data_IF_678299207002
#
_entry.id   IF_678299207002
#
_cell.length_a   1.000
_cell.length_b   1.000
_cell.length_c   1.000
_cell.angle_alpha   90.00
_cell.angle_beta   90.00
_cell.angle_gamma   90.00
#
_symmetry.space_group_name_H-M   'P 1'
#
loop_
_entity.id
_entity.type
_entity.pdbx_description
1 polymer ?
#
# COMPACT_ATOMS: atom_id res chain seq x y z
N UNK A 1 18.61 -8.67 -31.32
CA UNK A 1 17.34 -8.99 -31.72
C UNK A 1 16.25 -8.81 -31.28
N UNK A 2 15.58 -7.92 -31.57
CA UNK A 2 14.41 -7.42 -31.11
C UNK A 2 13.26 -8.23 -31.17
N UNK A 3 13.04 -9.41 -30.46
CA UNK A 3 11.44 -9.97 -30.66
C UNK A 3 10.51 -9.30 -30.29
N UNK A 4 9.28 -8.98 -31.45
CA UNK A 4 8.21 -8.17 -31.11
C UNK A 4 7.61 -9.97 -30.67
N UNK A 5 7.43 -9.66 -29.28
CA UNK A 5 6.36 -10.60 -28.75
C UNK A 5 4.58 -9.77 -28.76
N UNK A 6 4.00 -9.53 -29.69
CA UNK A 6 2.81 -8.80 -30.33
C UNK A 6 1.73 -9.54 -30.00
N UNK A 7 2.05 -10.04 -29.49
CA UNK A 7 1.06 -11.25 -29.01
C UNK A 7 -0.35 -10.17 -29.20
N UNK A 8 -1.35 -10.09 -30.23
CA UNK A 8 -2.64 -9.24 -30.27
C UNK A 8 -3.66 -9.44 -29.19
N UNK A 9 -3.57 -8.41 -28.07
CA UNK A 9 -4.37 -8.47 -26.91
C UNK A 9 -5.54 -8.88 -27.13
N UNK A 10 -6.17 -8.60 -28.03
CA UNK A 10 -7.74 -9.41 -28.98
C UNK A 10 -7.14 -10.99 -28.99
N UNK A 11 -6.23 -11.35 -29.33
CA UNK A 11 -6.19 -13.19 -29.29
C UNK A 11 -5.79 -13.17 -28.26
N UNK A 12 -5.08 -13.07 -27.09
CA UNK A 12 -4.84 -13.35 -25.50
C UNK A 12 -6.07 -13.65 -24.99
N UNK A 13 -6.68 -11.96 -25.36
CA UNK A 13 -8.05 -12.00 -24.70
C UNK A 13 -9.21 -13.31 -24.77
N UNK A 14 -9.20 -13.36 -26.12
CA UNK A 14 -10.29 -14.63 -26.93
C UNK A 14 -9.99 -15.83 -25.95
N UNK A 15 -8.07 -16.28 -26.03
CA UNK A 15 -7.68 -17.50 -25.20
C UNK A 15 -8.17 -17.75 -23.79
N UNK A 16 -8.04 -16.69 -23.00
CA UNK A 16 -8.58 -16.31 -21.96
C UNK A 16 -10.17 -16.88 -21.13
N UNK A 17 -10.90 -15.87 -22.55
CA UNK A 17 -12.15 -15.92 -22.04
C UNK A 17 -12.63 -17.79 -22.16
N UNK A 18 -12.37 -18.37 -23.39
CA UNK A 18 -12.80 -19.30 -23.35
C UNK A 18 -12.37 -20.55 -22.50
N UNK A 19 -10.69 -20.56 -21.90
CA UNK A 19 -10.32 -21.56 -20.85
C UNK A 19 -10.36 -21.17 -19.61
N UNK A 20 -10.07 -19.65 -19.41
CA UNK A 20 -10.39 -19.52 -17.93
C UNK A 20 -11.33 -18.05 -18.10
N UNK A 21 -12.71 -18.33 -18.11
CA UNK A 21 -13.92 -17.37 -18.03
C UNK A 21 -13.78 -16.48 -17.35
N UNK A 22 -14.07 -17.28 -15.84
CA UNK A 22 -14.24 -16.32 -14.45
C UNK A 22 -12.60 -15.53 -14.12
N UNK A 23 -11.75 -16.11 -14.47
CA UNK A 23 -10.13 -15.29 -14.38
C UNK A 23 -10.50 -13.66 -15.19
N UNK A 24 -10.94 -14.61 -16.91
CA UNK A 24 -11.48 -12.84 -17.77
C UNK A 24 -11.75 -12.32 -17.07
N UNK A 25 -13.24 -12.74 -16.70
CA UNK A 25 -14.12 -11.69 -16.27
C UNK A 25 -13.58 -10.64 -14.90
N UNK A 26 -12.87 -11.81 -14.13
CA UNK A 26 -11.94 -10.80 -13.17
C UNK A 26 -11.23 -9.54 -13.07
N UNK A 27 -10.41 -10.18 -14.10
CA UNK A 27 -9.22 -8.97 -14.68
C UNK A 27 -10.04 -7.76 -15.25
N UNK A 28 -11.39 -8.44 -15.75
CA UNK A 28 -11.63 -6.85 -16.29
C UNK A 28 -12.50 -5.90 -15.35
N UNK A 29 -12.59 -6.72 -14.48
CA UNK A 29 -13.41 -5.82 -13.52
C UNK A 29 -12.50 -5.51 -12.49
N UNK A 30 -10.97 -5.61 -12.39
CA UNK A 30 -10.02 -5.37 -11.73
C UNK A 30 -9.19 -4.04 -12.31
N UNK A 31 -9.17 -4.05 -13.53
CA UNK A 31 -9.28 -2.69 -14.94
C UNK A 31 -9.74 -1.82 -14.86
N UNK A 32 -11.06 -2.28 -14.59
CA UNK A 32 -12.69 -0.83 -14.71
C UNK A 32 -12.53 -0.67 -13.51
N UNK A 33 -12.23 -1.29 -12.05
CA UNK A 33 -11.41 -0.79 -11.12
C UNK A 33 -10.58 0.30 -11.20
N UNK A 34 -9.42 0.06 -11.77
CA UNK A 34 -8.29 0.60 -12.06
C UNK A 34 -8.51 1.86 -12.48
N UNK A 35 -9.52 1.74 -13.50
CA UNK A 35 -9.86 3.52 -14.48
C UNK A 35 -10.69 4.19 -13.42
N UNK A 36 -11.57 3.27 -12.75
CA UNK A 36 -12.44 4.68 -12.05
C UNK A 36 -12.19 4.77 -10.58
N UNK A 37 -11.19 4.28 -9.97
CA UNK A 37 -11.02 4.34 -8.82
C UNK A 37 -10.28 6.24 -8.53
N UNK A 38 -10.48 6.45 -7.50
CA UNK A 38 -9.29 7.63 -7.00
C UNK A 38 -8.35 6.93 -6.92
N UNK A 39 -7.22 7.68 -7.13
CA UNK A 39 -5.94 7.48 -6.91
C UNK A 39 -4.38 7.93 -6.72
N UNK A 40 -4.24 7.66 -5.60
CA UNK A 40 -3.38 8.00 -4.56
C UNK A 40 -1.71 7.66 -4.82
N UNK A 41 -0.83 8.76 -4.93
CA UNK A 41 0.70 8.36 -5.24
C UNK A 41 0.80 8.31 -3.96
N UNK A 42 1.21 7.32 -3.06
CA UNK A 42 2.28 7.30 -2.01
C UNK A 42 3.89 7.53 -1.76
N UNK A 43 4.33 7.77 -1.19
CA UNK A 43 5.85 7.85 -0.39
C UNK A 43 6.58 6.19 -1.15
N UNK A 44 7.98 6.63 -1.54
CA UNK A 44 8.44 5.43 -1.84
C UNK A 44 7.95 4.38 -0.54
N UNK A 45 8.28 2.77 -1.18
CA UNK A 45 7.84 1.99 -0.03
C UNK A 45 6.94 1.84 0.73
N UNK A 46 6.08 3.24 0.66
CA UNK A 46 5.06 3.76 1.66
C UNK A 46 5.37 4.19 3.11
N UNK A 47 6.64 4.40 3.45
CA UNK A 47 7.29 4.56 4.70
C UNK A 47 7.11 5.35 5.06
N UNK A 48 5.65 5.54 5.82
CA UNK A 48 5.19 6.28 6.52
C UNK A 48 5.23 6.38 8.49
N UNK A 49 4.70 4.88 8.46
CA UNK A 49 4.61 4.65 10.08
C UNK A 49 5.30 3.91 10.04
N UNK A 50 6.24 3.18 11.22
CA UNK A 50 6.85 1.77 10.66
C UNK A 50 6.01 0.63 11.48
N UNK A 51 6.00 0.05 10.88
CA UNK A 51 4.85 -1.70 11.84
C UNK A 51 4.97 -1.35 13.22
N UNK A 52 6.21 -1.68 14.01
CA UNK A 52 6.28 -1.59 15.53
C UNK A 52 5.68 -0.53 15.88
N UNK A 53 5.49 0.34 15.70
CA UNK A 53 4.60 1.83 16.14
C UNK A 53 3.35 1.84 15.92
N UNK A 54 2.74 0.58 14.99
CA UNK A 54 1.43 0.27 15.24
C UNK A 54 0.50 0.72 16.62
N UNK A 55 -0.43 1.37 16.71
CA UNK A 55 -1.36 1.10 17.61
C UNK A 55 -2.68 1.08 17.29
N UNK A 56 -3.84 0.85 18.14
CA UNK A 56 -5.27 0.50 17.91
C UNK A 56 -5.58 1.95 17.37
N UNK A 57 -5.46 2.85 16.91
CA UNK A 57 -5.41 4.03 16.73
C UNK A 57 -5.68 4.29 15.15
N UNK A 58 -4.33 3.91 14.98
CA UNK A 58 -3.93 3.40 13.54
C UNK A 58 -4.94 2.14 12.68
N UNK A 59 -5.29 1.23 13.40
CA UNK A 59 -6.59 0.24 12.77
C UNK A 59 -7.81 0.86 12.78
N UNK A 60 -7.68 1.72 13.90
CA UNK A 60 -9.37 2.42 14.20
C UNK A 60 -9.66 3.56 12.60
N UNK A 61 -8.49 3.85 12.44
CA UNK A 61 -8.86 5.09 10.91
C UNK A 61 -8.24 4.18 9.49
N UNK A 62 -7.43 3.47 9.79
CA UNK A 62 -7.57 2.17 8.38
C UNK A 62 -9.05 2.45 7.93
N UNK A 63 -9.41 3.43 7.04
CA UNK A 63 -10.83 2.81 6.49
C UNK A 63 -10.59 4.16 4.96
N UNK A 64 -11.32 3.49 3.54
CA UNK A 64 -10.82 4.01 3.10
C UNK A 64 -11.98 5.17 3.20
N UNK A 65 -11.22 5.95 2.16
CA UNK A 65 -11.60 7.86 2.26
C UNK A 65 -12.86 7.74 0.59
N UNK A 66 -12.77 6.56 0.15
CA UNK A 66 -13.80 6.19 -0.80
C UNK A 66 -14.20 4.85 -1.37
N UNK A 67 -14.61 4.62 -1.74
CA UNK A 67 -15.34 3.09 -2.38
C UNK A 67 -14.69 1.97 -2.77
N UNK A 68 -14.24 3.02 -3.80
CA UNK A 68 -12.78 2.30 -4.41
C UNK A 68 -11.54 3.36 -4.77
N UNK A 69 -10.16 3.04 -4.14
CA UNK A 69 -8.82 3.53 -4.08
C UNK A 69 -8.36 2.56 -4.43
N UNK A 70 -7.13 3.27 -5.17
CA UNK A 70 -5.70 2.69 -5.96
C UNK A 70 -4.68 3.43 -5.58
N UNK A 71 -3.76 2.71 -4.42
CA UNK A 71 -2.64 3.60 -4.13
C UNK A 71 -1.68 2.45 -4.77
N UNK A 72 -0.66 3.77 -5.61
CA UNK A 72 0.08 3.52 -6.75
C UNK A 72 1.63 4.01 -5.40
N UNK A 73 2.60 2.76 -5.56
CA UNK A 73 3.64 3.15 -4.75
C UNK A 73 4.96 2.92 -5.36
N UNK A 74 5.92 3.88 -5.39
CA UNK A 74 7.04 3.35 -5.91
C UNK A 74 7.73 2.56 -4.88
N UNK A 75 9.11 1.23 -5.31
CA UNK A 75 9.40 0.51 -4.65
C UNK A 75 10.86 0.48 -5.10
N UNK A 76 11.52 1.64 -4.59
CA UNK A 76 12.75 1.35 -4.76
C UNK A 76 13.67 1.35 -3.39
N UNK A 77 13.91 0.25 -3.19
CA UNK A 77 14.95 -0.29 -2.16
C UNK A 77 16.30 -0.79 -2.35
N UNK A 78 17.54 -0.42 -1.86
CA UNK A 78 18.89 -0.37 -2.36
C UNK A 78 19.20 -1.99 -2.42
N UNK A 79 18.88 -2.99 -2.05
CA UNK A 79 18.84 -4.32 -1.61
C UNK A 79 17.18 -4.83 -2.06
N UNK A 80 17.11 -5.56 -3.05
CA UNK A 80 16.08 -6.58 -3.61
C UNK A 80 15.99 -8.35 -2.68
N UNK A 81 15.40 -8.58 -1.91
CA UNK A 81 15.46 -9.76 -1.59
C UNK A 81 14.17 -10.18 -2.52
N UNK A 82 15.10 -11.69 -3.06
CA UNK A 82 13.99 -12.65 -3.84
C UNK A 82 13.45 -13.50 -3.40
N UNK A 83 13.86 -13.79 -2.03
CA UNK A 83 13.53 -14.97 -1.57
C UNK A 83 13.36 -14.92 0.06
N UNK A 84 12.47 -14.61 1.01
CA UNK A 84 12.56 -15.04 2.58
C UNK A 84 12.00 -16.26 2.73
N UNK A 85 13.17 -16.73 3.42
CA UNK A 85 12.88 -18.69 3.93
C UNK A 85 12.44 -19.42 2.70
N UNK A 86 11.53 -20.22 2.53
CA UNK A 86 10.50 -21.02 1.48
C UNK A 86 9.58 -20.17 0.51
N UNK A 87 9.54 -18.63 0.84
CA UNK A 87 8.59 -17.87 -0.01
C UNK A 87 9.53 -17.20 -1.19
N UNK A 88 9.05 -17.69 -2.31
CA UNK A 88 9.55 -16.47 -3.71
C UNK A 88 9.66 -15.16 -3.63
N UNK A 89 10.10 -13.97 -3.93
CA UNK A 89 9.34 -12.41 -3.85
C UNK A 89 10.02 -12.12 -5.45
N UNK A 90 8.91 -12.02 -5.75
CA UNK A 90 8.97 -11.30 -7.40
C UNK A 90 9.73 -9.78 -7.10
N UNK A 91 10.78 -9.46 -7.80
CA UNK A 91 11.11 -7.95 -7.84
C UNK A 91 10.16 -7.45 -8.30
N UNK A 92 10.33 -5.81 -8.14
CA UNK A 92 9.14 -4.99 -8.79
C UNK A 92 9.13 -3.52 -8.24
N UNK A 93 9.62 -3.09 -9.37
CA UNK A 93 9.89 -1.08 -8.69
C UNK A 93 8.47 -0.68 -8.48
N UNK A 94 7.31 -1.27 -8.77
CA UNK A 94 6.04 -0.03 -8.86
C UNK A 94 5.40 -1.04 -8.26
N UNK A 95 4.61 -1.25 -7.35
CA UNK A 95 3.49 -1.77 -7.00
C UNK A 95 1.96 -0.67 -6.79
N UNK A 96 0.98 -1.88 -6.79
CA UNK A 96 -0.79 -0.87 -6.38
C UNK A 96 -1.56 -1.62 -5.72
N UNK A 97 -1.58 -0.86 -4.52
CA UNK A 97 -2.68 -1.92 -3.83
C UNK A 97 -4.24 -1.05 -4.21
N UNK A 98 -4.58 -2.34 -4.97
CA UNK A 98 -6.23 -2.09 -5.47
C UNK A 98 -7.02 -2.25 -4.19
N UNK A 99 -7.90 -1.32 -3.66
CA UNK A 99 -8.82 -1.59 -2.68
C UNK A 99 -9.95 -1.15 -3.06
N UNK A 100 -10.88 -1.62 -2.14
CA UNK A 100 -12.71 -2.01 -2.18
C UNK A 100 -12.80 -1.67 -1.03
N UNK A 101 -13.87 -1.06 -0.41
CA UNK A 101 -14.99 -1.20 0.22
C UNK A 101 -16.21 -2.65 0.57
N UNK A 102 -15.74 -3.95 1.53
CA UNK A 102 -16.96 -5.01 1.07
C UNK A 102 -18.23 -4.09 1.26
N UNK A 103 -19.00 -4.55 0.40
CA UNK A 103 -20.50 -4.03 0.34
C UNK A 103 -21.31 -5.29 -0.40
N UNK A 104 -22.63 -5.55 0.31
CA UNK A 104 -23.83 -6.54 -0.34
C UNK A 104 -23.62 -6.03 -2.31
N UNK A 105 -24.04 -5.01 -2.28
CA UNK A 105 -24.32 -4.46 -3.59
C UNK A 105 -22.89 -4.42 -4.57
N UNK A 106 -21.53 -4.80 -4.27
CA UNK A 106 -20.50 -4.65 -5.02
C UNK A 106 -19.71 -5.72 -4.81
N UNK A 107 -19.86 -6.43 -5.78
CA UNK A 107 -18.87 -7.91 -5.73
C UNK A 107 -18.50 -8.07 -7.34
N UNK A 108 -17.48 -7.55 -7.32
CA UNK A 108 -16.70 -7.76 -8.08
C UNK A 108 -15.32 -9.07 -8.50
N UNK A 109 -15.00 -9.95 -7.70
CA UNK A 109 -14.59 -10.87 -7.52
C UNK A 109 -15.73 -11.74 -7.36
N UNK A 110 -16.35 -12.69 -7.44
CA UNK A 110 -17.58 -14.08 -7.29
C UNK A 110 -17.24 -14.27 -5.95
N UNK A 111 -18.20 -14.40 -5.25
CA UNK A 111 -17.81 -15.28 -3.82
C UNK A 111 -16.91 -14.54 -2.95
N UNK A 112 -16.17 -13.15 -3.09
CA UNK A 112 -15.61 -12.89 -2.02
C UNK A 112 -16.33 -11.92 -1.03
N UNK A 113 -17.86 -11.99 -1.17
CA UNK A 113 -18.21 -11.13 -0.49
C UNK A 113 -19.18 -11.84 0.90
N UNK A 114 -18.74 -13.43 0.34
CA UNK A 114 -19.22 -14.18 1.86
C UNK A 114 -18.56 -13.95 2.97
N UNK A 115 -17.25 -13.45 3.06
CA UNK A 115 -16.53 -13.12 4.36
C UNK A 115 -17.63 -12.03 5.11
N UNK A 116 -18.76 -11.25 4.55
CA UNK A 116 -19.35 -10.56 5.23
C UNK A 116 -20.19 -11.23 6.27
N UNK A 117 -20.42 -12.71 5.85
CA UNK A 117 -21.00 -13.45 6.87
C UNK A 117 -20.23 -13.44 8.02
N UNK A 118 -18.90 -13.34 8.43
CA UNK A 118 -18.35 -13.32 9.57
C UNK A 118 -18.04 -11.95 9.97
N UNK A 119 -17.74 -10.71 9.25
CA UNK A 119 -17.45 -9.95 9.11
C UNK A 119 -18.11 -8.65 9.04
N UNK A 120 -19.62 -8.63 10.20
CA UNK A 120 -20.58 -8.01 9.92
C UNK A 120 -20.49 -6.61 9.43
N UNK A 121 -19.45 -5.88 10.10
CA UNK A 121 -19.13 -4.69 10.33
C UNK A 121 -17.99 -3.87 9.16
N UNK A 122 -17.99 -4.86 8.16
CA UNK A 122 -17.42 -5.49 7.04
C UNK A 122 -16.38 -4.99 6.48
N UNK A 123 -15.28 -4.59 5.84
CA UNK A 123 -13.95 -4.10 6.25
C UNK A 123 -13.58 -3.89 4.63
N UNK A 124 -12.21 -4.15 4.02
CA UNK A 124 -11.56 -3.90 3.04
C UNK A 124 -10.81 -4.73 2.47
N UNK A 125 -11.08 -4.77 0.86
CA UNK A 125 -10.33 -5.54 0.19
C UNK A 125 -9.47 -5.24 -0.40
N UNK A 126 -7.98 -5.92 -0.79
CA UNK A 126 -6.77 -5.20 -1.46
C UNK A 126 -6.26 -6.50 -1.45
N UNK A 127 -5.83 -5.94 -3.03
CA UNK A 127 -5.70 -6.54 -4.18
C UNK A 127 -3.80 -6.44 -4.62
N UNK A 128 -3.47 -6.79 -4.42
CA UNK A 128 -1.73 -6.60 -5.07
C UNK A 128 -1.16 -6.30 -6.54
N UNK A 129 -1.53 -5.22 -7.06
CA UNK A 129 -1.13 -5.36 -8.83
C UNK A 129 0.02 -4.89 -9.04
N UNK A 130 1.42 -6.04 -9.14
CA UNK A 130 2.94 -5.47 -9.18
C UNK A 130 3.44 -5.26 -10.59
N UNK A 131 4.70 -4.42 -10.89
CA UNK A 131 5.58 -4.85 -12.10
C UNK A 131 6.20 -5.39 -12.05
N UNK A 132 6.57 -6.51 -13.01
CA UNK A 132 7.21 -7.05 -12.93
C UNK A 132 8.47 -6.22 -13.85
N UNK A 133 9.56 -6.14 -13.49
CA UNK A 133 10.91 -5.00 -13.88
C UNK A 133 11.69 -6.03 -14.93
N UNK A 134 11.13 -7.70 -14.90
CA UNK A 134 11.62 -8.72 -15.27
C UNK A 134 11.08 -8.57 -16.93
N UNK A 135 9.81 -9.00 -16.59
CA UNK A 135 8.71 -8.91 -17.75
C UNK A 135 8.20 -7.62 -18.68
N UNK A 136 8.55 -6.37 -17.94
CA UNK A 136 8.13 -5.30 -18.35
C UNK A 136 6.26 -5.49 -18.53
N UNK A 137 5.56 -5.45 -17.42
CA UNK A 137 4.14 -5.92 -17.42
C UNK A 137 3.74 -5.82 -16.29
N UNK A 138 2.74 -5.41 -16.06
CA UNK A 138 2.04 -5.62 -14.94
C UNK A 138 1.11 -6.83 -14.68
N UNK A 139 1.44 -7.25 -13.16
CA UNK A 139 1.31 -8.79 -12.72
C UNK A 139 -0.33 -8.70 -11.79
N UNK A 140 -1.16 -9.16 -12.06
CA UNK A 140 -2.51 -9.45 -10.75
C UNK A 140 -2.02 -10.64 -9.94
N UNK A 141 -1.86 -10.14 -8.74
CA UNK A 141 -1.91 -11.35 -8.10
C UNK A 141 -2.90 -12.07 -8.16
N UNK A 142 -2.39 -13.76 -7.41
CA UNK A 142 -3.13 -14.83 -7.48
C UNK A 142 -4.26 -14.53 -6.34
N UNK A 143 -4.45 -13.82 -5.19
CA UNK A 143 -5.11 -13.58 -4.22
C UNK A 143 -5.26 -11.94 -3.67
N UNK A 144 -5.41 -11.23 -2.83
CA UNK A 144 -5.51 -10.23 -1.86
C UNK A 144 -5.75 -10.94 -0.38
N UNK A 145 -6.08 -9.37 0.07
CA UNK A 145 -6.34 -9.53 1.56
C UNK A 145 -7.24 -8.99 1.80
N UNK A 146 -8.10 -9.71 2.70
CA UNK A 146 -9.60 -8.50 3.53
C UNK A 146 -9.07 -8.20 4.46
N UNK A 147 -9.54 -6.95 5.11
CA UNK A 147 -8.96 -6.40 6.43
C UNK A 147 -10.08 -5.99 6.67
N UNK A 148 -10.94 -6.36 8.14
CA UNK A 148 -11.76 -6.09 8.64
C UNK A 148 -12.03 -4.74 9.50
N UNK A 149 -13.02 -3.61 9.35
CA UNK A 149 -13.22 -2.57 9.84
C UNK A 149 -12.96 -2.62 11.72
N UNK A 150 -13.47 -3.69 12.29
CA UNK A 150 -13.25 -3.91 13.71
C UNK A 150 -12.31 -4.55 14.17
N UNK A 151 -10.93 -4.40 13.55
CA UNK A 151 -9.90 -5.04 14.01
C UNK A 151 -9.35 -4.53 15.03
N UNK A 152 -8.75 -5.65 16.22
CA UNK A 152 -7.79 -5.24 17.03
C UNK A 152 -6.50 -5.47 16.96
N UNK A 153 -5.47 -4.99 17.78
CA UNK A 153 -4.51 -5.13 17.65
C UNK A 153 -4.00 -5.73 18.79
N UNK A 154 -3.18 -7.00 18.34
CA UNK A 154 -2.95 -8.07 19.94
C UNK A 154 -2.19 -8.20 19.89
N UNK A 155 -1.60 -9.09 20.75
CA UNK A 155 -0.12 -10.04 20.54
C UNK A 155 -0.53 -10.61 19.52
N UNK A 156 0.98 -11.78 19.50
CA UNK A 156 1.02 -12.80 18.83
C UNK A 156 0.74 -14.45 19.62
N UNK A 157 -0.34 -14.75 19.16
CA UNK A 157 -0.86 -16.23 19.96
C UNK A 157 -0.80 -17.27 18.70
N UNK A 158 0.36 -17.72 18.73
CA UNK A 158 -0.18 -19.45 17.58
C UNK A 158 -1.09 -19.84 17.60
N UNK A 159 -1.62 -20.31 18.73
CA UNK A 159 -2.76 -21.12 18.85
C UNK A 159 -3.68 -20.52 18.45
N UNK A 160 -4.32 -19.67 18.20
CA UNK A 160 -5.27 -18.50 18.25
C UNK A 160 -5.15 -17.90 16.58
N UNK A 161 -3.69 -18.06 15.81
CA UNK A 161 -3.71 -17.55 14.65
C UNK A 161 -3.69 -18.18 13.63
N UNK A 162 -4.41 -18.38 12.57
CA UNK A 162 -4.75 -18.76 11.29
C UNK A 162 -3.50 -19.39 10.91
N UNK A 163 -3.34 -21.13 10.41
CA UNK A 163 -2.32 -21.46 9.76
C UNK A 163 -1.17 -20.94 8.81
N UNK A 164 -1.79 -20.58 8.17
CA UNK A 164 -1.51 -19.65 7.08
C UNK A 164 -0.72 -18.70 7.11
N UNK A 165 -1.24 -17.73 8.03
CA UNK A 165 -0.58 -16.44 9.11
C UNK A 165 0.63 -16.70 9.64
N UNK A 166 0.02 -17.80 10.69
CA UNK A 166 1.07 -18.13 11.43
C UNK A 166 2.58 -18.85 10.67
N UNK A 167 2.35 -19.80 9.42
CA UNK A 167 3.55 -19.89 8.96
C UNK A 167 4.18 -18.65 8.04
N UNK A 168 3.82 -17.16 7.74
CA UNK A 168 4.42 -16.02 7.67
C UNK A 168 4.82 -15.37 8.32
N UNK A 169 4.33 -15.60 9.86
CA UNK A 169 4.98 -14.92 11.16
C UNK A 169 6.05 -15.05 11.51
N UNK A 170 6.20 -16.86 11.44
CA UNK A 170 6.88 -17.57 11.81
C UNK A 170 8.50 -17.60 10.96
N UNK A 171 8.16 -17.59 9.59
CA UNK A 171 9.39 -17.28 8.95
C UNK A 171 9.99 -16.05 8.44
N UNK A 172 9.07 -14.54 9.15
CA UNK A 172 9.43 -13.60 8.84
C UNK A 172 9.99 -13.12 10.28
N UNK A 173 10.13 -13.60 11.30
CA UNK A 173 10.80 -13.78 12.70
C UNK A 173 12.35 -14.63 12.95
N UNK A 174 12.42 -15.79 11.88
CA UNK A 174 13.28 -16.48 11.72
C UNK A 174 13.96 -15.80 10.93
N UNK A 175 13.91 -15.15 9.98
CA UNK A 175 14.54 -14.81 8.95
C UNK A 175 14.73 -13.23 9.37
N UNK A 176 14.69 -12.47 10.62
CA UNK A 176 15.07 -11.53 11.00
C UNK A 176 14.41 -10.16 10.53
N UNK A 177 13.21 -10.60 9.05
CA UNK A 177 12.47 -9.38 8.60
C UNK A 177 11.28 -8.54 9.59
N UNK A 178 10.34 -9.40 10.72
CA UNK A 178 9.97 -9.34 11.72
C UNK A 178 10.83 -9.20 12.74
N UNK A 179 9.99 -8.69 14.02
CA UNK A 179 10.47 -8.04 15.24
C UNK A 179 9.72 -9.68 15.74
N UNK A 180 10.01 -10.49 17.05
CA UNK A 180 9.26 -11.18 17.49
C UNK A 180 8.07 -10.98 18.51
N UNK A 181 7.91 -9.30 19.09
CA UNK A 181 7.22 -8.62 19.25
C UNK A 181 5.91 -7.46 19.28
N UNK A 182 5.79 -7.98 17.21
CA UNK A 182 5.52 -7.72 16.84
C UNK A 182 3.83 -7.31 16.45
N UNK A 183 3.25 -6.76 16.75
CA UNK A 183 1.40 -6.48 16.64
C UNK A 183 1.37 -7.20 15.84
N UNK A 184 0.34 -7.54 16.38
CA UNK A 184 -1.24 -8.59 15.34
C UNK A 184 -1.97 -8.30 15.21
N UNK A 185 -2.47 -8.68 14.38
CA UNK A 185 -4.47 -8.06 13.73
C UNK A 185 -4.70 -9.55 12.56
N UNK A 186 -5.92 -9.26 12.35
CA UNK A 186 -6.28 -9.89 11.53
C UNK A 186 -6.62 -9.31 9.92
N UNK A 187 -6.17 -10.07 9.39
CA UNK A 187 -6.50 -10.15 8.10
C UNK A 187 -6.58 -11.52 6.82
N UNK A 188 -7.76 -11.82 6.21
CA UNK A 188 -8.28 -13.11 5.77
C UNK A 188 -7.55 -12.85 4.15
N UNK A 189 -6.89 -13.88 4.00
CA UNK A 189 -6.77 -14.42 2.38
C UNK A 189 -7.62 -14.66 1.88
N UNK A 190 -7.64 -14.33 0.44
CA UNK A 190 -8.67 -14.45 -0.43
C UNK A 190 -8.25 -15.03 -1.77
N UNK A 191 -8.66 -15.58 -2.72
CA UNK A 191 -8.06 -15.92 -4.34
C UNK A 191 -9.14 -16.00 -4.95
N UNK A 192 -8.41 -14.78 -6.20
CA UNK A 192 -8.97 -13.93 -7.39
C UNK A 192 -8.63 -15.41 -8.79
N UNK A 193 -8.05 -16.09 -8.25
CA UNK A 193 -7.77 -17.38 -10.14
C UNK A 193 -8.41 -18.68 -9.21
N UNK A 194 -9.94 -18.56 -8.86
CA UNK A 194 -10.58 -19.76 -8.64
C UNK A 194 -10.51 -20.70 -9.35
N UNK A 195 -10.64 -20.43 -10.86
CA UNK A 195 -10.38 -22.04 -11.83
C UNK A 195 -9.23 -22.38 -11.55
N UNK A 196 -8.05 -21.90 -11.06
CA UNK A 196 -6.65 -22.27 -11.18
C UNK A 196 -6.06 -23.08 -9.82
N UNK A 197 -7.18 -22.92 -9.10
CA UNK A 197 -6.85 -23.31 -7.40
C UNK A 197 -6.47 -24.25 -6.84
N UNK A 198 -6.88 -25.68 -7.90
CA UNK A 198 -6.24 -26.59 -7.12
C UNK A 198 -5.02 -27.40 -7.92
N UNK A 199 -4.53 -26.51 -9.23
CA UNK A 199 -3.24 -26.25 -9.77
C UNK A 199 -2.61 -25.40 -8.70
N UNK A 200 -2.58 -24.34 -8.37
CA UNK A 200 -1.74 -23.78 -8.03
C UNK A 200 -1.32 -24.60 -6.53
N UNK A 201 -2.52 -25.21 -5.76
CA UNK A 201 -2.43 -25.94 -4.52
C UNK A 201 -1.24 -27.38 -4.53
N UNK A 202 -1.70 -27.79 -6.43
CA UNK A 202 -0.36 -29.19 -6.20
C UNK A 202 1.04 -28.31 -6.79
N UNK A 203 0.75 -27.30 -7.16
CA UNK A 203 2.28 -26.33 -7.75
C UNK A 203 2.90 -26.16 -6.19
N UNK A 204 2.16 -25.73 -5.08
CA UNK A 204 2.91 -25.46 -3.97
C UNK A 204 3.13 -25.84 -2.43
N UNK A 205 2.07 -26.98 -2.92
CA UNK A 205 2.07 -28.20 -2.27
C UNK A 205 0.46 -28.23 -1.44
N UNK A 206 -0.07 -27.33 -0.31
CA UNK A 206 -1.07 -27.38 0.31
C UNK A 206 -1.64 -25.99 0.22
N UNK A 207 -3.20 -25.69 0.61
CA UNK A 207 -3.86 -24.66 0.52
C UNK A 207 -3.06 -23.91 1.75
N UNK A 208 -2.81 -24.22 2.99
CA UNK A 208 -2.01 -23.36 3.89
C UNK A 208 -1.33 -22.63 2.72
N UNK A 209 -0.04 -23.45 2.44
CA UNK A 209 1.02 -22.87 2.18
C UNK A 209 0.49 -21.56 0.52
N UNK A 210 -0.71 -21.83 0.16
CA UNK A 210 -0.96 -21.09 -0.97
C UNK A 210 -1.44 -19.70 -0.43
N UNK A 211 -2.36 -20.22 0.50
CA UNK A 211 -2.76 -18.77 1.32
C UNK A 211 -1.46 -18.30 2.12
N UNK A 212 -0.64 -18.52 2.70
CA UNK A 212 0.54 -18.02 2.83
C UNK A 212 1.34 -17.43 1.89
N UNK A 213 1.59 -18.12 0.61
CA UNK A 213 2.60 -17.01 -0.35
C UNK A 213 1.46 -15.78 -0.53
N UNK A 214 -0.16 -16.25 -0.66
CA UNK A 214 -0.78 -14.43 -0.78
C UNK A 214 -0.79 -13.76 0.61
N UNK A 215 -0.51 -14.19 1.34
CA UNK A 215 -0.04 -13.30 2.95
C UNK A 215 1.19 -12.53 2.71
N UNK A 216 2.15 -13.36 2.18
CA UNK A 216 3.70 -12.88 1.64
C UNK A 216 3.48 -11.95 0.63
N UNK A 217 3.24 -12.39 -0.63
CA UNK A 217 2.86 -11.55 -1.69
C UNK A 217 1.96 -9.89 -1.52
N UNK A 218 0.64 -9.88 -0.67
CA UNK A 218 0.15 -8.83 -0.38
C UNK A 218 0.61 -8.01 1.13
N UNK A 219 1.80 -8.53 1.59
CA UNK A 219 2.07 -7.97 3.23
C UNK A 219 2.54 -6.40 2.72
N UNK A 220 2.89 -5.85 1.96
CA UNK A 220 3.17 -4.57 1.60
C UNK A 220 2.24 -3.69 1.22
N UNK A 221 0.94 -4.11 -0.18
CA UNK A 221 -0.06 -3.29 0.09
C UNK A 221 -0.99 -3.31 1.24
N UNK A 222 -1.17 -3.93 2.01
CA UNK A 222 -1.81 -4.18 3.25
C UNK A 222 -1.38 -3.47 4.29
N UNK A 223 -0.24 -2.95 4.42
CA UNK A 223 0.84 -2.09 5.16
C UNK A 223 0.75 -0.59 4.64
N UNK A 224 0.79 -0.58 3.33
CA UNK A 224 0.54 0.71 2.56
C UNK A 224 -1.34 1.18 3.06
N UNK A 225 -1.98 0.55 2.74
CA UNK A 225 -3.18 0.72 3.04
C UNK A 225 -3.29 1.02 4.38
N UNK A 226 -3.09 0.70 5.65
CA UNK A 226 -2.89 1.01 6.74
C UNK A 226 -2.57 1.82 7.21
N UNK A 227 -1.52 2.66 6.20
CA UNK A 227 -0.20 3.58 6.71
C UNK A 227 -1.19 4.35 6.18
N UNK A 228 -1.56 4.70 5.08
CA UNK A 228 -2.11 5.87 3.93
C UNK A 228 -3.36 5.89 4.02
N UNK A 229 -4.06 4.71 4.51
CA UNK A 229 -5.69 5.11 5.31
C UNK A 229 -5.37 6.05 7.14
N UNK A 230 -4.59 5.30 7.49
CA UNK A 230 -4.75 6.10 9.01
C UNK A 230 -4.41 7.70 8.97
N UNK A 231 -3.60 7.80 8.21
CA UNK A 231 -2.97 9.18 8.02
C UNK A 231 -3.90 10.03 7.06
N UNK A 232 -4.28 9.61 6.07
CA UNK A 232 -5.40 10.49 5.38
C UNK A 232 -7.08 10.77 6.44
N UNK A 233 -7.42 9.88 7.04
CA UNK A 233 -8.29 10.32 7.89
C UNK A 233 -7.76 11.01 9.21
N UNK A 234 -6.85 11.90 9.35
CA UNK A 234 -6.57 12.75 10.24
C UNK A 234 -6.88 13.65 9.64
N UNK A 235 -7.34 14.66 10.29
CA UNK A 235 -8.00 16.37 10.46
C UNK A 235 -7.01 16.95 9.50
N UNK A 236 -5.63 17.08 10.05
CA UNK A 236 -4.96 18.11 9.53
C UNK A 236 -4.58 17.27 7.77
N UNK A 237 -4.35 16.72 7.30
CA UNK A 237 -4.24 15.81 6.25
C UNK A 237 -4.96 16.17 5.08
N UNK A 238 -4.57 16.74 4.28
CA UNK A 238 -5.32 16.90 2.73
C UNK A 238 -4.39 16.46 1.41
N UNK A 239 -4.98 15.30 0.33
CA UNK A 239 -4.48 15.41 -0.50
C UNK A 239 -4.24 16.69 -1.48
N UNK A 240 -3.38 16.44 -1.77
CA UNK A 240 -3.48 17.79 -3.46
C UNK A 240 -3.38 17.17 -4.61
N UNK A 241 -4.57 17.92 -5.50
CA UNK A 241 -4.96 17.12 -6.69
C UNK A 241 -3.86 17.22 -7.68
N UNK A 242 -3.05 16.23 -8.23
CA UNK A 242 -2.30 16.66 -9.18
C UNK A 242 -3.29 15.85 -11.06
N UNK A 243 -2.86 16.31 -11.51
CA UNK A 243 -3.94 16.06 -13.04
C UNK A 243 -2.56 15.68 -13.65
N UNK A 244 -2.87 14.87 -14.83
CA UNK A 244 -1.94 14.26 -16.07
C UNK A 244 -2.22 15.18 -17.22
N UNK A 245 -3.18 15.65 -16.89
CA UNK A 245 -3.52 16.25 -18.34
C UNK A 245 -2.45 17.23 -19.02
N UNK A 246 -1.76 16.48 -20.27
CA UNK A 246 -0.84 18.21 -21.51
C UNK A 246 -1.59 19.03 -20.72
N UNK A 247 -0.72 20.06 -20.70
CA UNK A 247 -0.40 21.19 -20.74
C UNK A 247 -1.31 21.74 -21.78
N UNK A 248 -1.94 22.32 -21.85
CA UNK A 248 -2.21 23.27 -23.58
C UNK A 248 -1.33 23.76 -24.17
N UNK A 249 -0.48 22.94 -25.46
CA UNK A 249 0.47 23.93 -26.24
C UNK A 249 -0.03 24.85 -27.13
N UNK A 250 -0.13 26.08 -26.89
CA UNK A 250 -0.50 27.00 -28.09
C UNK A 250 0.58 27.59 -28.49
N UNK A 251 0.47 27.27 -29.78
CA UNK A 251 1.65 27.67 -30.91
C UNK A 251 1.41 28.45 -31.74
N UNK A 252 1.40 29.66 -31.86
CA UNK A 252 1.20 30.91 -32.55
C UNK A 252 -0.73 31.13 -32.04
N UNK A 253 -0.83 31.00 -31.09
CA UNK A 253 -1.94 31.61 -30.63
C UNK A 253 -3.43 30.38 -30.84
N UNK A 254 -3.06 29.52 -31.70
CA UNK A 254 -3.90 28.46 -32.00
C UNK A 254 -3.78 27.43 -30.93
N UNK A 255 -4.95 26.39 -30.42
CA UNK A 255 -5.11 25.32 -29.43
C UNK A 255 -4.83 24.24 -30.68
N UNK A 256 -3.25 23.92 -30.10
CA UNK A 256 -3.08 22.42 -30.56
C UNK A 256 -3.50 20.92 -30.34
N UNK A 257 -4.16 20.49 -30.59
CA UNK A 257 -4.78 19.35 -30.44
C UNK A 257 -4.16 17.94 -30.91
N UNK A 258 -3.25 17.43 -30.06
CA UNK A 258 -3.08 16.02 -30.34
C UNK A 258 -3.64 15.57 -31.33
N UNK A 259 -2.86 14.47 -31.89
CA UNK A 259 -3.75 13.25 -32.98
C UNK A 259 -4.25 12.18 -31.91
N UNK A 260 -5.44 12.74 -32.26
CA UNK A 260 -6.25 10.98 -31.47
C UNK A 260 -5.82 10.00 -31.67
N UNK A 261 -4.78 9.73 -32.23
CA UNK A 261 -4.51 8.09 -32.12
C UNK A 261 -3.32 7.93 -30.74
N UNK A 262 -3.18 9.30 -30.42
CA UNK A 262 -2.13 9.28 -29.20
C UNK A 262 -2.46 9.63 -27.70
N UNK A 263 -3.87 9.61 -27.78
CA UNK A 263 -4.98 10.19 -26.34
C UNK A 263 -4.25 9.13 -25.06
N UNK A 264 -3.38 9.17 -24.67
CA UNK A 264 -3.01 8.52 -23.37
C UNK A 264 -4.02 9.23 -22.64
N UNK A 265 -4.76 7.87 -21.62
CA UNK A 265 -5.47 8.35 -20.80
C UNK A 265 -4.71 9.22 -19.70
N UNK A 266 -5.83 10.61 -19.44
CA UNK A 266 -5.09 11.41 -18.29
C UNK A 266 -6.50 11.21 -17.40
N UNK A 267 -5.12 10.90 -16.11
CA UNK A 267 -5.85 10.31 -14.83
C UNK A 267 -5.46 11.47 -13.87
N UNK A 268 -5.94 11.44 -13.20
CA UNK A 268 -5.91 12.36 -11.85
C UNK A 268 -5.75 11.93 -10.76
N UNK A 269 -4.64 11.84 -10.12
CA UNK A 269 -4.38 11.81 -8.87
C UNK A 269 -4.14 12.39 -8.11
N UNK A 270 -4.01 11.84 -6.52
CA UNK A 270 -4.35 12.51 -5.34
C UNK A 270 -2.87 12.07 -4.20
N UNK A 271 -2.20 13.28 -4.45
CA UNK A 271 -0.88 13.20 -3.59
C UNK A 271 -0.93 12.91 -1.97
N UNK A 272 -0.75 12.40 -1.70
CA UNK A 272 -0.33 12.40 -0.02
C UNK A 272 0.73 13.30 0.33
N UNK A 273 0.08 14.65 0.03
CA UNK A 273 1.42 16.12 0.48
C UNK A 273 0.80 16.21 2.02
N UNK A 274 1.89 16.24 2.55
CA UNK A 274 2.01 16.01 4.37
C UNK A 274 1.88 17.45 4.58
N UNK A 275 0.71 18.89 4.26
CA UNK A 275 0.21 20.18 4.47
C UNK A 275 1.39 20.84 5.35
N UNK A 276 2.47 21.76 5.09
CA UNK A 276 3.22 22.60 6.31
C UNK A 276 2.62 23.60 7.11
N UNK A 277 1.24 22.55 7.69
CA UNK A 277 0.97 23.56 9.33
C UNK A 277 1.81 24.14 10.25
N UNK A 278 2.39 25.32 9.74
CA UNK A 278 3.25 26.01 10.38
C UNK A 278 2.57 26.05 12.01
N UNK A 279 3.00 25.13 12.70
CA UNK A 279 2.53 24.91 14.02
C UNK A 279 3.26 26.11 14.86
N UNK A 280 3.15 27.27 15.21
CA UNK A 280 3.32 28.21 15.67
C UNK A 280 3.61 27.83 17.52
N UNK A 281 4.82 27.07 17.77
CA UNK A 281 5.25 26.35 18.84
C UNK A 281 5.30 28.16 19.97
N UNK A 282 4.83 28.58 20.45
CA UNK A 282 4.90 28.99 21.36
C UNK A 282 5.33 28.34 22.85
N UNK A 283 6.48 28.14 22.79
CA UNK A 283 7.09 27.94 23.35
C UNK A 283 7.68 28.54 24.56
N UNK A 284 6.99 29.38 25.18
CA UNK A 284 7.35 29.55 26.41
C UNK A 284 7.38 28.36 27.58
N UNK A 285 8.64 28.16 27.23
CA UNK A 285 9.38 27.20 28.16
C UNK A 285 9.93 28.01 29.16
N UNK A 286 9.63 27.64 30.46
CA UNK A 286 9.58 27.73 31.86
C UNK A 286 10.38 26.23 32.43
N UNK A 287 11.53 25.81 31.80
CA UNK A 287 12.13 24.99 31.97
C UNK A 287 13.36 24.66 32.20
N UNK A 288 13.20 24.10 33.61
CA UNK A 288 14.57 23.71 34.55
C UNK A 288 15.64 22.93 33.81
N UNK A 289 16.32 23.55 34.09
CA UNK A 289 17.93 22.79 33.25
C UNK A 289 17.63 21.32 33.79
N UNK A 290 17.57 20.66 32.89
CA UNK A 290 17.94 19.20 32.63
C UNK A 290 19.08 19.10 31.89
N UNK A 291 19.97 18.95 31.47
CA UNK A 291 20.97 18.09 30.88
C UNK A 291 20.96 18.08 29.30
N UNK A 292 21.39 18.68 28.61
CA UNK A 292 21.61 18.81 26.79
C UNK A 292 21.12 17.24 26.76
N UNK A 293 19.80 17.78 26.12
CA UNK A 293 19.51 16.32 24.92
C UNK A 293 20.07 16.41 23.73
N UNK A 294 20.69 15.15 23.24
CA UNK A 294 21.12 15.15 22.09
C UNK A 294 19.69 15.55 20.75
N UNK A 295 20.44 15.82 20.00
CA UNK A 295 20.09 15.36 18.55
C UNK A 295 19.23 14.45 18.15
N UNK A 296 17.85 14.40 17.86
CA UNK A 296 17.37 12.67 17.09
C UNK A 296 16.32 12.92 16.43
N UNK A 297 16.37 12.50 15.76
CA UNK A 297 15.12 12.29 14.81
C UNK A 297 13.80 11.80 15.88
N UNK A 298 12.45 12.63 15.67
CA UNK A 298 11.29 12.54 15.97
C UNK A 298 10.53 11.96 15.02
N UNK A 299 9.82 10.48 15.11
CA UNK A 299 9.31 10.00 14.01
C UNK A 299 7.94 10.28 13.93
N UNK A 300 7.02 10.61 12.67
CA UNK A 300 5.70 10.89 12.82
C UNK A 300 5.08 9.96 13.27
N UNK A 301 3.82 10.52 14.20
CA UNK A 301 2.55 9.83 14.93
C UNK A 301 1.35 10.59 14.83
N UNK A 302 0.29 9.63 15.36
CA UNK A 302 -0.79 10.11 15.00
C UNK A 302 -1.42 10.82 17.11
N UNK A 303 -1.11 11.65 17.18
CA UNK A 303 -1.71 12.48 18.72
C UNK A 303 -3.79 12.79 18.47
N UNK A 304 -3.84 12.46 19.70
CA UNK A 304 -5.78 13.24 20.23
C UNK A 304 -5.12 14.26 20.55
N UNK A 305 -5.96 15.37 20.01
CA UNK A 305 -5.99 16.38 20.62
C UNK A 305 -6.99 17.19 20.25
N UNK A 306 -7.85 17.74 21.75
CA UNK A 306 -9.37 18.60 21.57
C UNK A 306 -10.16 17.63 20.90
N UNK A 307 -10.01 16.20 21.21
CA UNK A 307 -10.63 15.28 20.43
C UNK A 307 -11.27 15.31 19.19
N UNK A 308 -9.65 15.75 18.09
CA UNK A 308 -9.21 15.35 16.70
C UNK A 308 -7.67 14.74 16.88
N UNK A 309 -8.27 14.06 15.78
CA UNK A 309 -7.15 13.31 15.84
C UNK A 309 -6.16 13.85 14.54
N UNK A 310 -4.93 14.22 14.99
CA UNK A 310 -3.97 14.75 13.88
C UNK A 310 -2.66 14.00 13.77
N UNK A 311 -2.45 14.19 12.67
CA UNK A 311 -1.17 13.53 12.06
C UNK A 311 0.08 14.77 12.21
N UNK A 312 1.29 14.12 13.56
CA UNK A 312 2.28 15.00 13.95
C UNK A 312 3.60 14.43 12.72
N UNK A 313 3.75 15.17 12.23
CA UNK A 313 5.29 14.95 11.19
C UNK A 313 6.40 14.38 11.96
N UNK A 314 6.91 13.45 11.31
CA UNK A 314 8.79 13.48 11.77
C UNK A 314 9.77 15.22 11.46
N UNK A 315 10.41 15.31 13.10
CA UNK A 315 10.63 16.59 13.13
C UNK A 315 12.36 16.25 13.79
N UNK A 316 13.21 16.70 13.31
CA UNK A 316 14.59 16.91 14.37
C UNK A 316 14.15 17.61 15.10
N UNK A 317 14.85 16.85 16.35
CA UNK A 317 14.24 17.80 17.93
C UNK A 317 15.85 18.02 18.46
N UNK A 318 15.86 19.26 19.20
CA UNK A 318 17.24 19.41 19.32
C UNK A 318 18.01 20.02 18.42
N UNK A 319 17.96 20.36 17.31
CA UNK A 319 18.52 20.26 16.08
C UNK A 319 20.12 21.07 16.33
N UNK A 320 19.95 21.74 17.74
CA UNK A 320 20.56 22.62 17.93
C UNK A 320 21.71 22.38 18.76
N UNK A 321 21.53 21.12 19.42
CA UNK A 321 22.07 20.77 20.92
C UNK A 321 23.66 20.25 20.34
N UNK A 322 24.75 20.88 21.13
CA UNK A 322 26.25 20.62 21.36
C UNK A 322 25.97 19.38 22.22
N UNK A 323 25.50 18.39 22.64
CA UNK A 323 25.50 17.17 23.00
C UNK A 323 25.58 15.85 22.03
N UNK A 324 25.59 16.09 20.84
CA UNK A 324 26.21 15.15 19.67
C UNK A 324 24.56 14.84 18.78
N UNK A 325 24.96 14.01 18.41
CA UNK A 325 23.19 13.14 17.56
C UNK A 325 23.23 11.85 17.90
N UNK A 326 21.93 11.21 18.02
CA UNK A 326 22.12 10.16 18.14
C UNK A 326 21.46 9.79 17.01
N UNK A 327 22.80 8.55 16.19
CA UNK A 327 22.67 7.87 15.07
C UNK A 327 21.79 6.81 15.63
N UNK A 328 20.95 7.00 14.63
CA UNK A 328 19.85 5.59 14.76
C UNK A 328 19.94 5.71 13.35
N UNK A 329 20.06 4.85 12.08
CA UNK A 329 19.81 4.62 10.69
C UNK A 329 18.77 5.03 10.26
N UNK A 330 18.63 6.27 10.19
CA UNK A 330 17.48 6.69 8.83
C UNK A 330 17.65 7.49 7.35
N UNK A 331 17.60 6.78 6.46
CA UNK A 331 17.66 7.33 5.23
C UNK A 331 16.14 8.14 5.27
N UNK A 332 16.55 9.46 5.66
CA UNK A 332 15.30 10.57 4.68
C UNK A 332 15.66 10.68 3.76
N UNK A 333 15.33 10.50 2.63
CA UNK A 333 15.86 11.23 1.50
C UNK A 333 15.30 12.00 1.33
N UNK A 334 15.28 13.24 1.67
CA UNK A 334 14.62 15.16 1.39
C UNK A 334 15.27 15.21 0.17
N UNK A 335 14.56 14.91 -1.07
CA UNK A 335 14.63 16.06 -2.26
C UNK A 335 14.99 17.29 -1.76
N UNK A 336 16.11 18.37 -1.56
CA UNK A 336 15.85 19.68 -1.43
C UNK A 336 15.64 20.02 -3.19
N UNK A 337 14.09 20.79 -3.20
CA UNK A 337 14.65 21.47 -4.45
C UNK A 337 15.59 22.18 -4.83
N UNK A 338 16.45 22.09 -5.51
CA UNK A 338 17.49 23.96 -5.90
C UNK A 338 16.44 24.63 -6.54
N UNK A 339 16.79 25.45 -5.79
CA UNK A 339 16.02 26.63 -6.91
C UNK A 339 17.26 27.15 -7.88
N UNK A 340 16.89 27.03 -9.02
CA UNK A 340 18.23 27.57 -9.86
C UNK A 340 17.42 28.74 -10.34
N UNK A 341 18.18 30.01 -10.26
CA UNK A 341 18.63 31.27 -11.23
C UNK A 341 17.55 31.45 -12.39
#
# INVERSE_FOLDING_TARGET
>A
MSGNIGANPSVMEKGLRSNAPLTSYIMRQVIDMLDSSVKFILPNCCDIIEPEEYRQTHFDLARLPYPVVTFEIPWFKDSVETQIGDFNISPSSRRIALCWEARQSFEPIPGCNSILNTYIDGGVFILPVSWSDDLKIWILGVGGMFFPYNNKLTKYEPDRTLPASRLVIDTLKENGVAKYNAAHFKAEPFITSMEFKDDLIKQVGSIERLYAQIIMDTRDELQAFIQACSVLNCENVCPVTLSTKPERKFINGRKVQPPEKNKRPSYTYKVLQLSETKVQSNHTGTGKSGGTKRMHLRRGHIRRKNNKLIWIRPAMINANSRAGIVDKDYQINIRKEENKP
#
